data_IF_742258817300
#
_entry.id   IF_742258817300
#
_cell.length_a   1.000
_cell.length_b   1.000
_cell.length_c   1.000
_cell.angle_alpha   90.00
_cell.angle_beta   90.00
_cell.angle_gamma   90.00
#
_symmetry.space_group_name_H-M   'P 1'
#
loop_
_entity.id
_entity.type
_entity.pdbx_description
1 polymer ?
#
# COMPACT_ATOMS: atom_id res chain seq x y z
N UNK A 1 0.01 6.52 -5.38
CA UNK A 1 -0.36 7.99 -4.74
C UNK A 1 0.97 7.98 -4.61
N UNK A 2 1.15 9.27 -4.93
CA UNK A 2 2.99 10.19 -5.09
C UNK A 2 2.82 11.20 -3.71
N UNK A 3 3.85 11.32 -3.21
CA UNK A 3 4.05 12.35 -1.88
C UNK A 3 3.98 13.41 -2.20
N UNK A 4 3.60 13.99 -3.63
CA UNK A 4 3.09 15.42 -3.41
C UNK A 4 1.17 15.05 -2.73
N UNK A 5 0.77 14.13 -3.13
CA UNK A 5 -0.70 14.20 -2.72
C UNK A 5 -0.69 13.54 -1.50
N UNK A 6 0.26 13.24 -0.68
CA UNK A 6 0.04 13.39 0.47
C UNK A 6 -0.05 14.68 1.17
N UNK A 7 0.85 16.14 0.46
CA UNK A 7 0.60 17.19 1.13
C UNK A 7 -1.16 17.79 1.54
N UNK A 8 -1.43 17.33 0.24
CA UNK A 8 -3.30 17.72 0.02
C UNK A 8 -3.72 16.72 1.06
N UNK A 9 -3.90 15.51 1.21
CA UNK A 9 -4.52 14.32 1.97
C UNK A 9 -4.15 14.60 3.61
N UNK A 10 -2.78 15.28 4.19
CA UNK A 10 -2.67 15.50 5.41
C UNK A 10 -3.65 17.02 5.43
N UNK A 11 -4.07 17.20 5.16
CA UNK A 11 -4.83 18.65 5.68
C UNK A 11 -6.74 17.92 6.04
N UNK A 12 -6.84 16.52 5.06
CA UNK A 12 -8.00 15.83 4.83
C UNK A 12 -8.06 15.31 6.48
N UNK A 13 -9.85 15.37 6.84
CA UNK A 13 -9.79 14.77 8.37
C UNK A 13 -9.81 13.23 8.66
N UNK A 14 -10.00 12.72 7.38
CA UNK A 14 -10.37 10.64 7.62
C UNK A 14 -9.18 10.00 7.99
N UNK A 15 -9.00 9.38 8.98
CA UNK A 15 -8.09 8.59 9.02
C UNK A 15 -8.04 6.90 8.51
N UNK A 16 -7.08 6.82 8.43
CA UNK A 16 -7.10 4.78 7.74
C UNK A 16 -7.48 4.55 8.38
N UNK A 17 -8.13 2.86 8.26
CA UNK A 17 -8.05 1.94 9.35
C UNK A 17 -6.77 1.35 9.98
N UNK A 18 -6.77 1.50 11.32
CA UNK A 18 -5.37 0.92 11.70
C UNK A 18 -5.71 -0.56 12.06
N UNK A 19 -4.14 -1.55 12.05
CA UNK A 19 -4.55 -2.64 12.14
C UNK A 19 -4.54 -2.55 13.94
N UNK A 20 -5.12 -3.87 14.68
CA UNK A 20 -5.10 -3.85 15.65
C UNK A 20 -3.99 -4.14 16.66
N UNK A 21 -2.56 -4.97 15.89
CA UNK A 21 -1.63 -4.58 16.37
C UNK A 21 -0.26 -4.01 16.60
N UNK A 22 -0.19 -3.72 17.36
CA UNK A 22 1.38 -2.35 17.58
C UNK A 22 2.31 -3.74 17.30
N UNK A 23 3.53 -3.11 16.11
CA UNK A 23 4.64 -3.75 16.25
C UNK A 23 6.12 -2.34 16.81
N UNK A 24 7.15 -2.11 17.19
CA UNK A 24 7.96 -1.49 17.29
C UNK A 24 9.29 -1.66 16.68
N UNK A 25 9.82 -0.36 16.33
CA UNK A 25 10.61 -0.43 14.78
C UNK A 25 11.60 0.61 15.42
N UNK A 26 12.84 0.47 14.92
CA UNK A 26 13.80 1.61 14.91
C UNK A 26 14.19 2.22 13.42
N UNK A 27 14.10 3.44 13.58
CA UNK A 27 14.39 4.00 12.66
C UNK A 27 15.86 4.75 12.45
N UNK A 28 16.37 4.82 11.15
CA UNK A 28 17.51 5.30 10.94
C UNK A 28 17.62 6.49 11.52
N UNK A 29 18.82 6.78 12.10
CA UNK A 29 18.50 8.29 12.35
C UNK A 29 18.34 9.87 11.56
N UNK A 30 18.79 9.67 10.21
CA UNK A 30 18.17 10.54 9.29
C UNK A 30 16.65 10.55 8.78
N UNK A 31 16.35 8.90 8.66
CA UNK A 31 14.61 9.44 8.96
C UNK A 31 13.72 9.70 10.28
N UNK A 32 14.37 9.22 11.33
CA UNK A 32 13.80 9.95 12.62
C UNK A 32 13.67 11.46 12.77
N UNK A 33 14.76 12.08 12.14
CA UNK A 33 14.93 13.39 12.55
C UNK A 33 14.19 14.06 11.47
N UNK A 34 13.77 13.44 10.03
CA UNK A 34 13.08 14.13 8.93
C UNK A 34 11.25 14.07 9.29
N UNK A 35 11.00 12.93 10.08
CA UNK A 35 9.87 12.60 10.37
C UNK A 35 9.88 13.33 11.84
N UNK A 36 10.26 13.33 12.82
CA UNK A 36 10.05 14.47 13.28
C UNK A 36 9.96 16.20 12.80
N UNK A 37 10.43 16.52 11.65
CA UNK A 37 10.64 17.69 10.97
C UNK A 37 9.21 17.98 10.60
N UNK A 38 8.79 16.66 10.12
CA UNK A 38 7.23 16.82 9.73
C UNK A 38 6.34 16.89 10.57
N UNK A 39 6.46 16.03 11.75
CA UNK A 39 5.59 16.47 13.10
C UNK A 39 5.56 17.86 13.39
N UNK A 40 6.58 19.06 13.31
CA UNK A 40 6.90 19.84 13.78
C UNK A 40 5.94 20.77 12.91
N UNK A 41 6.01 20.50 11.51
CA UNK A 41 5.29 21.36 10.49
C UNK A 41 4.18 21.35 10.56
N UNK A 42 3.52 20.00 10.69
CA UNK A 42 2.20 19.64 10.32
C UNK A 42 1.83 18.60 12.54
N UNK A 43 1.49 19.83 13.13
CA UNK A 43 0.96 19.67 14.36
C UNK A 43 -0.44 19.42 14.75
N UNK A 44 -0.93 18.91 13.54
CA UNK A 44 -2.14 18.26 14.11
C UNK A 44 -2.38 16.92 13.58
N UNK A 45 -1.38 16.52 12.72
CA UNK A 45 -1.26 15.25 12.78
C UNK A 45 -0.21 14.49 13.75
N UNK A 46 -0.24 13.08 13.77
CA UNK A 46 0.21 12.31 14.95
C UNK A 46 1.82 11.81 14.06
N UNK A 47 2.51 11.27 14.86
CA UNK A 47 3.32 10.51 14.21
C UNK A 47 2.82 9.70 13.50
N UNK A 48 2.03 8.57 14.30
CA UNK A 48 1.64 7.55 13.96
C UNK A 48 0.96 7.61 12.36
N UNK A 49 0.35 8.89 12.42
CA UNK A 49 -0.27 8.74 10.67
C UNK A 49 0.31 9.61 9.81
N UNK A 50 1.16 10.06 10.18
CA UNK A 50 2.55 10.62 9.08
C UNK A 50 3.09 9.70 8.70
N UNK A 51 3.57 8.54 9.77
CA UNK A 51 4.71 7.54 9.16
C UNK A 51 3.52 6.70 8.11
N UNK A 52 2.40 6.14 8.66
CA UNK A 52 0.83 5.34 7.98
C UNK A 52 1.34 6.12 6.49
N UNK A 53 0.79 7.54 6.53
CA UNK A 53 0.83 7.55 4.84
C UNK A 53 1.87 7.62 4.41
N UNK A 54 3.52 8.04 5.11
CA UNK A 54 4.71 7.70 4.11
C UNK A 54 4.80 6.39 3.90
N UNK A 55 4.49 5.57 4.68
CA UNK A 55 5.01 3.95 4.35
C UNK A 55 3.60 3.54 2.92
N UNK A 56 2.15 3.94 3.10
CA UNK A 56 1.53 3.67 2.16
C UNK A 56 1.82 4.27 1.20
N UNK A 57 2.33 5.16 0.54
CA UNK A 57 2.49 5.93 -0.31
C UNK A 57 3.80 5.06 -1.09
N UNK A 58 5.48 4.99 -0.41
CA UNK A 58 6.40 3.81 -0.13
C UNK A 58 5.77 2.72 -1.25
N UNK A 59 4.47 1.94 -0.21
CA UNK A 59 4.31 0.80 -0.79
C UNK A 59 3.65 0.30 -2.10
N UNK A 60 2.54 1.55 -2.43
CA UNK A 60 2.25 1.85 -3.38
C UNK A 60 3.77 1.83 -4.28
N UNK A 61 4.18 2.59 -4.37
CA UNK A 61 5.28 2.66 -5.46
C UNK A 61 5.84 1.65 -5.88
N UNK A 62 5.85 0.86 -4.83
CA UNK A 62 7.28 -0.38 -4.67
C UNK A 62 6.13 -1.56 -5.29
N UNK A 63 4.81 -1.48 -4.64
CA UNK A 63 4.04 -2.57 -5.79
C UNK A 63 3.98 -2.27 -7.07
N UNK A 64 4.03 -0.69 -7.53
CA UNK A 64 3.54 -0.62 -8.97
C UNK A 64 5.47 -0.79 -9.69
N UNK A 65 6.31 -0.72 -8.70
CA UNK A 65 7.87 -1.04 -9.34
C UNK A 65 8.21 -2.15 -9.57
N UNK A 66 7.71 -3.30 -9.33
CA UNK A 66 7.31 -4.54 -9.41
C UNK A 66 7.33 -5.16 -10.82
N UNK A 67 8.65 -5.57 -11.78
CA UNK A 67 8.51 -5.70 -12.71
C UNK A 67 8.14 -7.19 -13.45
N UNK A 68 6.56 -6.50 -14.11
CA UNK A 68 6.02 -8.10 -14.56
C UNK A 68 6.83 -9.31 -14.91
N UNK A 69 6.51 -10.40 -14.70
CA UNK A 69 7.29 -11.77 -15.56
C UNK A 69 6.61 -12.25 -16.30
N UNK A 70 6.56 -12.62 -17.42
CA UNK A 70 5.83 -13.41 -18.70
C UNK A 70 5.56 -15.12 -17.99
N UNK A 71 4.39 -14.91 -17.33
CA UNK A 71 4.11 -16.63 -17.62
C UNK A 71 3.47 -17.09 -18.73
N UNK A 72 2.53 -18.09 -18.31
CA UNK A 72 2.14 -18.94 -19.26
C UNK A 72 0.96 -17.90 -19.66
N UNK A 73 0.36 -18.04 -20.95
CA UNK A 73 -0.67 -17.70 -21.62
C UNK A 73 -2.15 -18.20 -20.85
N UNK A 74 -3.04 -16.90 -20.57
CA UNK A 74 -4.23 -17.01 -19.86
C UNK A 74 -5.57 -16.79 -20.91
N UNK A 75 -4.88 -16.20 -22.15
CA UNK A 75 -5.93 -16.10 -23.53
C UNK A 75 -5.85 -14.76 -23.98
N UNK A 76 -6.93 -14.35 -24.74
CA UNK A 76 -6.80 -13.09 -25.50
C UNK A 76 -7.22 -11.86 -24.49
N UNK A 77 -6.85 -10.47 -24.98
CA UNK A 77 -7.67 -9.54 -24.40
C UNK A 77 -8.45 -9.00 -25.97
N UNK A 78 -10.09 -8.97 -24.92
CA UNK A 78 -11.53 -8.86 -25.95
C UNK A 78 -11.01 -7.53 -26.56
N UNK A 79 -10.51 -6.55 -26.30
CA UNK A 79 -10.50 -5.44 -27.07
C UNK A 79 -9.06 -5.31 -28.59
N UNK A 80 -8.46 -6.11 -27.45
CA UNK A 80 -7.25 -5.38 -28.80
C UNK A 80 -7.01 -7.08 -29.25
N UNK A 81 -7.15 -8.25 -28.94
CA UNK A 81 -6.63 -9.45 -29.28
C UNK A 81 -5.40 -10.02 -29.18
N UNK A 82 -4.59 -9.43 -28.43
CA UNK A 82 -3.41 -9.31 -27.94
C UNK A 82 -3.59 -10.48 -26.72
N UNK A 83 -2.13 -11.61 -27.06
CA UNK A 83 -2.07 -12.47 -26.02
C UNK A 83 -1.92 -12.27 -24.77
N UNK A 84 -2.74 -12.38 -23.59
CA UNK A 84 -2.60 -11.90 -22.27
C UNK A 84 -1.93 -13.56 -21.78
N UNK A 85 -0.50 -12.77 -20.26
CA UNK A 85 0.23 -13.95 -19.77
C UNK A 85 -0.18 -13.95 -18.30
N UNK A 86 -0.30 -14.54 -17.50
CA UNK A 86 0.26 -14.53 -16.11
C UNK A 86 1.17 -13.93 -15.54
N UNK A 87 1.24 -13.02 -14.85
CA UNK A 87 2.79 -12.33 -14.52
C UNK A 87 2.80 -13.48 -13.08
N UNK A 88 4.21 -14.10 -13.40
CA UNK A 88 4.67 -14.71 -12.27
C UNK A 88 5.77 -14.17 -11.23
N UNK A 89 5.93 -12.87 -11.60
CA UNK A 89 6.69 -12.18 -11.11
C UNK A 89 6.80 -11.92 -9.75
N UNK A 90 7.32 -10.79 -8.58
CA UNK A 90 7.37 -10.57 -7.42
C UNK A 90 5.72 -9.88 -7.12
N UNK A 91 5.52 -9.05 -7.93
CA UNK A 91 4.30 -8.42 -8.08
C UNK A 91 3.33 -8.68 -7.67
N UNK A 92 3.18 -10.01 -8.46
CA UNK A 92 1.62 -10.53 -7.91
C UNK A 92 1.91 -11.82 -6.86
N UNK A 93 3.25 -11.95 -6.67
CA UNK A 93 3.21 -12.35 -4.95
C UNK A 93 3.17 -11.63 -4.04
N UNK A 94 3.84 -10.45 -4.19
CA UNK A 94 3.37 -9.46 -3.40
C UNK A 94 2.17 -9.11 -3.03
N UNK A 95 1.42 -8.95 -4.37
CA UNK A 95 -0.57 -8.45 -4.43
C UNK A 95 -1.41 -9.41 -3.46
N UNK A 96 -0.73 -11.20 -3.62
CA UNK A 96 -1.76 -12.25 -2.94
C UNK A 96 -1.09 -12.52 -1.88
N UNK A 97 0.05 -12.30 -1.41
CA UNK A 97 0.33 -12.11 0.30
C UNK A 97 -0.50 -10.91 0.76
N UNK A 98 -0.20 -9.64 0.10
CA UNK A 98 -0.96 -8.96 0.92
C UNK A 98 -2.44 -8.96 1.27
N UNK A 99 -3.36 -9.22 0.18
CA UNK A 99 -4.39 -9.57 0.22
C UNK A 99 -4.71 -10.91 1.36
N UNK A 100 -3.69 -11.82 1.19
CA UNK A 100 -3.92 -12.83 2.29
C UNK A 100 -3.35 -11.76 3.67
N UNK A 101 -3.07 -11.72 3.88
CA UNK A 101 -2.28 -11.01 5.20
C UNK A 101 -3.21 -9.82 5.73
N UNK A 102 -4.33 -9.07 4.71
CA UNK A 102 -4.91 -8.05 4.86
C UNK A 102 -5.94 -8.94 5.17
N UNK A 103 -7.01 -9.70 4.80
CA UNK A 103 -7.78 -10.66 5.41
C UNK A 103 -8.08 -11.09 6.68
N UNK A 104 -6.61 -11.95 7.26
CA UNK A 104 -6.06 -12.18 8.65
C UNK A 104 -6.05 -11.18 9.50
N UNK A 105 -6.03 -9.70 8.77
CA UNK A 105 -5.72 -8.48 9.94
C UNK A 105 -7.33 -8.37 10.25
N UNK A 106 -8.18 -7.69 9.04
CA UNK A 106 -9.32 -7.80 8.62
C UNK A 106 -10.43 -8.49 10.14
N UNK A 107 -10.45 -10.03 10.05
CA UNK A 107 -10.71 -10.61 10.68
C UNK A 107 -10.50 -10.58 12.00
N UNK A 108 -8.69 -10.18 13.01
CA UNK A 108 -8.70 -10.17 14.51
C UNK A 108 -8.90 -8.93 14.79
N UNK A 109 -9.86 -7.65 13.90
CA UNK A 109 -10.37 -6.77 13.45
C UNK A 109 -11.24 -6.70 14.35
N UNK A 110 -12.14 -7.62 13.66
CA UNK A 110 -13.38 -7.80 13.69
C UNK A 110 -14.57 -7.18 12.59
N UNK A 111 -13.68 -6.92 11.40
CA UNK A 111 -14.17 -6.27 10.41
C UNK A 111 -15.23 -6.83 9.69
N UNK A 112 -16.22 -6.64 9.42
CA UNK A 112 -17.54 -7.50 8.60
C UNK A 112 -17.52 -6.53 7.02
N UNK A 113 -16.66 -5.62 6.77
CA UNK A 113 -16.85 -4.91 5.21
C UNK A 113 -15.73 -5.00 5.15
N UNK A 114 -15.48 -5.94 4.40
CA UNK A 114 -13.62 -5.78 3.91
C UNK A 114 -13.22 -4.99 3.28
N UNK A 115 -11.80 -4.08 3.08
CA UNK A 115 -11.43 -3.73 2.77
C UNK A 115 -11.12 -4.04 0.84
N UNK A 116 -11.74 -2.82 0.00
CA UNK A 116 -11.70 -3.96 -1.49
C UNK A 116 -9.95 -3.61 -1.45
N UNK A 117 -9.69 -4.76 -2.28
CA UNK A 117 -8.07 -4.64 -2.57
C UNK A 117 -8.04 -5.51 -4.09
N UNK A 118 -7.89 -5.15 -4.59
CA UNK A 118 -7.41 -5.72 -6.33
C UNK A 118 -5.79 -6.52 -6.73
N UNK A 119 -6.07 -7.80 -6.56
CA UNK A 119 -4.65 -8.69 -7.11
C UNK A 119 -4.58 -8.25 -8.47
N UNK A 120 -5.44 -8.02 -9.80
CA UNK A 120 -5.14 -7.57 -10.84
C UNK A 120 -5.53 -5.83 -10.83
N UNK A 121 -4.16 -5.35 -11.31
CA UNK A 121 -4.30 -4.10 -11.85
C UNK A 121 -4.70 -3.82 -13.11
N UNK A 122 -5.99 -3.86 -13.09
CA UNK A 122 -6.43 -3.29 -14.38
C UNK A 122 -6.92 -1.95 -14.01
N UNK A 123 -6.52 -1.02 -14.79
CA UNK A 123 -6.66 -0.08 -14.85
C UNK A 123 -7.03 0.99 -16.17
#
# INVERSE_FOLDING_TARGET
>A
MKTKDLITIWGAPEPPRLAPKQFSIRLPMLVSAKVSALCEMYPKKTKTEIIGDLLTTALDQLERDFPPVQGRAIGDHPETGETMYEDVGKGASFRRLTEKHLREIEKDAGITDPMPYFTDWEC
#
